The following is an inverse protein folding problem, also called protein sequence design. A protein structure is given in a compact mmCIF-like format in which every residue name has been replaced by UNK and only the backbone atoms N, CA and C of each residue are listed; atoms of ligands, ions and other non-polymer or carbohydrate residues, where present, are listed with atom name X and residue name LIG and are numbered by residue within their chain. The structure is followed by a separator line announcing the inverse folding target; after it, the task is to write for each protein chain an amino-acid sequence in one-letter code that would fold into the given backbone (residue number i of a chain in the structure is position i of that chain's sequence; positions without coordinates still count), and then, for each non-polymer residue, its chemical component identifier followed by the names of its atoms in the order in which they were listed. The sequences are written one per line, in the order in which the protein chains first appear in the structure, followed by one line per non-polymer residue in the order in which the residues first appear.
data_IF_643092375357
#
_entry.id   IF_643092375357
#
_cell.length_a   1.000
_cell.length_b   1.000
_cell.length_c   1.000
_cell.angle_alpha   90.00
_cell.angle_beta   90.00
_cell.angle_gamma   90.00
#
_symmetry.space_group_name_H-M   'P 1'
#
loop_
_entity.id
_entity.type
_entity.pdbx_description
1 polymer ?
#
# COMPACT_ATOMS: atom_id res chain seq x y z
N UNK A 1 4.41 -3.70 18.85
CA UNK A 1 4.44 -3.57 17.60
C UNK A 1 4.05 -2.47 17.19
N UNK A 2 3.31 -1.59 17.46
CA UNK A 2 2.34 -0.25 17.09
C UNK A 2 3.15 0.76 16.59
N UNK A 3 4.14 0.87 18.95
CA UNK A 3 4.43 2.21 18.98
C UNK A 3 5.79 2.58 18.13
N UNK A 4 6.52 1.68 17.65
CA UNK A 4 7.48 1.29 17.20
C UNK A 4 7.38 2.09 15.52
N UNK A 5 6.44 1.09 15.19
CA UNK A 5 5.97 1.72 13.46
C UNK A 5 5.78 3.65 13.23
N UNK A 6 4.92 3.47 14.19
CA UNK A 6 4.59 5.34 14.42
C UNK A 6 5.85 6.31 14.62
N UNK A 7 6.43 5.79 15.19
CA UNK A 7 7.79 6.65 15.25
C UNK A 7 8.58 6.59 14.36
N UNK A 8 8.87 5.47 13.42
CA UNK A 8 9.83 4.87 12.44
C UNK A 8 9.02 5.55 10.98
N UNK A 9 7.47 5.51 11.48
CA UNK A 9 7.10 6.47 10.20
C UNK A 9 7.75 7.69 9.84
N UNK A 10 7.47 8.39 10.82
CA UNK A 10 7.42 9.78 11.14
C UNK A 10 8.88 10.08 10.61
N UNK A 11 9.62 9.50 10.94
CA UNK A 11 11.69 9.32 10.98
C UNK A 11 11.66 9.39 9.12
N UNK A 12 10.43 8.43 8.88
CA UNK A 12 10.96 7.58 7.45
C UNK A 12 10.09 9.13 6.70
N UNK A 13 8.99 9.97 6.47
CA UNK A 13 8.23 10.44 5.88
C UNK A 13 7.52 9.49 4.95
N UNK A 14 7.10 8.01 5.66
CA UNK A 14 6.33 7.12 5.87
C UNK A 14 4.28 8.07 6.24
N UNK A 15 3.32 8.19 5.54
CA UNK A 15 2.18 7.92 6.04
C UNK A 15 1.25 7.46 6.05
N UNK A 16 0.85 6.57 7.08
CA UNK A 16 -0.26 5.75 7.21
C UNK A 16 -1.60 6.73 7.38
N UNK A 17 -2.63 6.20 6.50
CA UNK A 17 -3.87 6.26 6.34
C UNK A 17 -4.96 4.99 6.66
N UNK A 18 -6.18 5.57 7.07
CA UNK A 18 -7.38 4.60 7.17
C UNK A 18 -8.20 4.96 6.35
N UNK A 19 -8.91 3.79 5.18
CA UNK A 19 -10.30 3.94 4.74
C UNK A 19 -11.56 3.57 6.05
N UNK A 20 -12.15 4.47 4.92
CA UNK A 20 -13.55 4.49 5.74
C UNK A 20 -14.63 4.24 4.89
N UNK A 21 -15.81 2.85 5.53
CA UNK A 21 -16.49 2.61 4.35
C UNK A 21 -18.17 2.50 5.31
N UNK A 22 -19.11 3.68 4.81
CA UNK A 22 -20.16 3.68 5.52
C UNK A 22 -19.67 3.93 7.11
N UNK A 23 -18.83 4.98 7.41
CA UNK A 23 -18.18 5.60 9.00
C UNK A 23 -17.87 4.47 9.46
N UNK A 24 -17.57 3.43 9.07
CA UNK A 24 -16.93 2.18 9.55
C UNK A 24 -15.15 1.99 9.06
N UNK A 25 -13.92 2.32 10.09
CA UNK A 25 -12.87 1.98 9.35
C UNK A 25 -12.19 0.13 8.66
N UNK A 26 -12.63 0.44 7.68
CA UNK A 26 -12.36 -0.66 6.39
C UNK A 26 -11.07 -1.32 6.22
N UNK A 27 -10.37 -0.09 6.21
CA UNK A 27 -8.96 -0.49 5.80
C UNK A 27 -7.71 0.06 6.30
N UNK A 28 -6.61 -0.11 5.80
CA UNK A 28 -5.54 1.03 6.10
C UNK A 28 -4.50 0.68 4.70
N UNK A 29 -3.85 1.56 4.52
CA UNK A 29 -2.55 1.85 3.56
C UNK A 29 -1.61 2.97 4.25
N UNK A 30 -0.28 2.55 3.64
CA UNK A 30 0.87 3.45 3.89
C UNK A 30 1.51 4.00 2.79
N UNK A 31 1.69 5.23 2.49
CA UNK A 31 2.39 5.48 1.48
C UNK A 31 4.12 6.53 1.94
N UNK A 32 4.89 6.38 0.84
CA UNK A 32 6.07 6.44 1.51
C UNK A 32 6.95 7.23 0.28
N UNK A 33 6.65 8.65 -0.23
CA UNK A 33 7.55 9.19 -1.38
C UNK A 33 9.21 9.18 -0.93
N UNK A 34 9.60 9.05 -1.59
CA UNK A 34 11.30 9.04 -1.54
C UNK A 34 11.76 9.12 -2.83
N UNK A 35 12.52 10.79 -3.02
CA UNK A 35 12.66 10.86 -4.27
C UNK A 35 11.68 11.27 -5.27
N UNK A 36 12.02 10.09 -6.89
CA UNK A 36 11.26 9.94 -7.74
C UNK A 36 10.32 8.99 -7.73
N UNK A 37 10.11 7.99 -6.80
CA UNK A 37 9.36 6.48 -6.17
C UNK A 37 8.36 7.35 -4.71
N UNK A 38 7.64 6.69 -4.94
CA UNK A 38 6.25 6.36 -3.68
C UNK A 38 6.19 4.96 -3.64
N UNK A 39 6.40 4.44 -2.28
CA UNK A 39 6.10 3.09 -1.72
C UNK A 39 4.93 2.54 -1.50
N UNK A 40 4.09 1.53 -1.24
CA UNK A 40 3.13 1.47 -0.51
C UNK A 40 3.69 0.28 -0.10
N UNK A 41 3.72 0.69 1.31
CA UNK A 41 4.65 -0.43 2.60
C UNK A 41 3.72 -1.47 2.53
N UNK A 42 2.01 -1.43 3.36
CA UNK A 42 1.76 -1.71 3.68
C UNK A 42 -0.44 -1.28 2.91
N UNK A 43 -0.86 -2.46 2.85
CA UNK A 43 -1.96 -2.27 2.54
C UNK A 43 -2.75 -3.09 2.73
N UNK A 44 -4.19 -3.10 3.40
CA UNK A 44 -4.88 -4.16 4.30
C UNK A 44 -6.37 -3.87 4.23
N UNK A 45 -7.53 -4.56 3.54
CA UNK A 45 -8.84 -4.51 3.88
C UNK A 45 -9.45 -5.29 5.08
N UNK A 46 -9.94 -5.06 5.74
CA UNK A 46 -10.50 -5.41 6.74
C UNK A 46 -11.36 -6.68 6.29
N UNK A 47 -11.53 -8.06 6.50
CA UNK A 47 -12.12 -9.08 6.05
C UNK A 47 -13.24 -9.11 5.85
N UNK A 48 -14.42 -8.03 6.57
CA UNK A 48 -15.77 -8.09 6.47
C UNK A 48 -16.03 -7.10 5.47
N UNK A 49 -15.12 -6.49 4.83
CA UNK A 49 -15.31 -5.56 3.97
C UNK A 49 -14.45 -5.80 2.27
N UNK A 50 -14.16 -6.76 2.17
CA UNK A 50 -13.23 -7.37 0.84
C UNK A 50 -14.57 -7.73 -0.06
N UNK A 51 -14.08 -7.71 -1.33
CA UNK A 51 -15.01 -7.61 -2.43
C UNK A 51 -15.44 -6.13 -2.66
N UNK A 52 -15.41 -5.13 -1.90
CA UNK A 52 -16.55 -3.98 -1.54
C UNK A 52 -15.87 -3.05 -2.60
N UNK A 53 -14.91 -3.16 -2.94
CA UNK A 53 -13.75 -2.02 -3.49
C UNK A 53 -12.80 -0.85 -2.67
N UNK A 54 -12.94 -1.60 -1.12
CA UNK A 54 -11.91 -0.89 -0.54
C UNK A 54 -10.73 -0.28 -0.87
N UNK A 55 -10.20 -1.85 -0.93
CA UNK A 55 -8.53 -2.16 -1.55
C UNK A 55 -8.24 -0.86 -2.34
N UNK A 56 -8.70 -1.52 -3.77
CA UNK A 56 -8.94 -0.46 -4.96
C UNK A 56 -8.97 0.83 -4.54
N UNK A 57 -9.98 1.78 -3.71
CA UNK A 57 -9.91 2.85 -3.44
C UNK A 57 -8.66 3.46 -2.94
N UNK A 58 -8.30 2.99 -1.68
CA UNK A 58 -7.10 3.10 -1.30
C UNK A 58 -5.77 3.11 -2.06
N UNK A 59 -5.50 2.26 -2.85
CA UNK A 59 -4.54 2.37 -3.76
C UNK A 59 -4.23 3.31 -4.97
N UNK A 60 -5.80 3.65 -5.51
CA UNK A 60 -5.91 4.57 -5.81
C UNK A 60 -5.67 5.89 -5.13
N UNK A 61 -5.91 6.45 -4.34
CA UNK A 61 -5.88 7.25 -3.75
C UNK A 61 -4.14 7.42 -3.24
N UNK A 62 -3.64 6.02 -2.90
CA UNK A 62 -2.16 6.54 -2.49
C UNK A 62 -1.60 7.04 -4.07
N UNK A 63 -1.92 6.55 -5.36
CA UNK A 63 -0.77 6.89 -6.94
C UNK A 63 -1.57 8.43 -6.68
N UNK A 64 -2.72 8.53 -6.35
CA UNK A 64 -2.78 10.34 -6.65
C UNK A 64 -2.30 11.11 -5.34
N UNK A 65 -1.38 10.50 -4.29
CA UNK A 65 -0.77 11.32 -3.12
C UNK A 65 0.92 11.14 -3.55
N UNK A 66 1.07 10.29 -4.39
CA UNK A 66 2.53 10.21 -4.79
C UNK A 66 2.95 10.96 -5.92
N UNK A 67 1.42 11.15 -7.02
CA UNK A 67 1.30 12.35 -7.96
C UNK A 67 1.69 13.79 -7.26
N UNK A 68 1.10 14.12 -6.49
CA UNK A 68 0.87 15.17 -5.59
C UNK A 68 2.10 15.39 -5.04
N UNK A 69 3.07 14.43 -3.90
CA UNK A 69 4.45 14.14 -4.16
C UNK A 69 5.61 14.50 -4.63
N UNK A 70 5.08 14.79 -6.40
CA UNK A 70 5.72 14.60 -7.49
C UNK A 70 6.60 13.34 -7.86
N UNK A 71 6.11 12.04 -7.35
CA UNK A 71 6.50 10.90 -7.53
C UNK A 71 6.37 10.65 -8.82
N UNK A 72 7.50 10.21 -9.53
CA UNK A 72 6.90 8.89 -11.30
C UNK A 72 6.48 8.02 -11.21
N UNK A 73 6.55 7.06 -10.14
CA UNK A 73 6.39 6.17 -9.53
C UNK A 73 5.83 5.49 -8.77
N UNK A 74 5.31 4.86 -8.48
CA UNK A 74 4.44 3.94 -7.54
C UNK A 74 4.67 2.59 -7.31
N UNK A 75 5.26 1.85 -6.19
CA UNK A 75 5.88 0.86 -5.98
C UNK A 75 5.14 -0.51 -5.08
N UNK A 76 5.21 -1.58 -4.86
CA UNK A 76 5.09 -2.43 -3.81
C UNK A 76 5.60 -3.57 -4.31
N UNK A 77 5.38 -4.30 -2.68
CA UNK A 77 5.53 -6.29 -3.27
C UNK A 77 4.83 -6.37 -2.79
N UNK A 78 4.28 -7.63 -3.15
CA UNK A 78 3.16 -8.49 -2.98
C UNK A 78 3.64 -9.70 -3.06
N UNK A 79 3.27 -11.06 -2.09
CA UNK A 79 3.71 -12.21 -2.56
C UNK A 79 3.47 -12.49 -3.55
N UNK A 80 4.38 -12.95 -4.50
CA UNK A 80 4.33 -14.33 -5.50
C UNK A 80 3.11 -15.31 -6.27
N UNK A 81 2.19 -16.11 -4.99
CA UNK A 81 1.55 -16.91 -5.08
C UNK A 81 -0.05 -16.09 -4.49
N UNK A 82 0.17 -15.21 -3.89
CA UNK A 82 -1.16 -14.39 -3.05
C UNK A 82 -1.81 -14.09 -4.89
N UNK A 83 -3.42 -13.45 -4.37
CA UNK A 83 -4.17 -13.23 -5.20
C UNK A 83 -4.40 -11.37 -5.47
N UNK A 84 -3.98 -10.50 -4.35
CA UNK A 84 -4.28 -9.15 -4.38
C UNK A 84 -3.13 -8.62 -5.52
N UNK A 85 -2.32 -9.48 -5.99
CA UNK A 85 -1.34 -8.51 -7.77
C UNK A 85 -2.81 -8.46 -8.35
N UNK A 86 -3.39 -9.30 -8.67
CA UNK A 86 -5.02 -9.22 -9.92
C UNK A 86 -5.56 -7.84 -9.56
N UNK A 87 -5.71 -7.58 -8.52
CA UNK A 87 -6.22 -6.17 -8.40
C UNK A 87 -5.22 -5.16 -8.81
N UNK A 88 -4.17 -4.85 -8.13
CA UNK A 88 -3.12 -3.88 -8.68
C UNK A 88 -3.02 -4.33 -10.63
N UNK A 89 -3.11 -5.16 -10.95
CA UNK A 89 -3.48 -4.92 -12.39
C UNK A 89 -4.43 -3.75 -12.98
N UNK A 90 -5.22 -4.39 -12.20
CA UNK A 90 -6.54 -3.66 -12.50
C UNK A 90 -6.81 -2.26 -12.67
N UNK A 91 -5.73 -1.44 -12.05
CA UNK A 91 -5.14 -0.08 -11.37
C UNK A 91 -4.23 -0.01 -12.23
N UNK A 92 -3.16 -0.95 -13.23
CA UNK A 92 -2.27 -0.25 -14.41
C UNK A 92 -1.04 -0.64 -13.41
N UNK A 93 -0.75 -1.77 -12.78
CA UNK A 93 0.36 -1.95 -11.94
C UNK A 93 1.00 -2.99 -12.89
N UNK A 94 2.17 -2.93 -13.12
CA UNK A 94 2.76 -4.19 -13.68
C UNK A 94 4.03 -4.82 -13.66
N UNK A 95 4.15 -6.21 -12.85
CA UNK A 95 5.46 -6.76 -12.79
C UNK A 95 6.50 -5.97 -13.19
N UNK A 96 7.37 -5.87 -12.15
CA UNK A 96 9.00 -5.14 -12.85
C UNK A 96 10.17 -6.35 -12.24
N UNK A 97 9.62 -6.93 -11.58
CA UNK A 97 10.65 -7.77 -11.01
C UNK A 97 10.42 -8.90 -10.04
N UNK A 98 11.12 -9.69 -9.19
CA UNK A 98 10.89 -10.67 -8.27
C UNK A 98 11.79 -10.22 -7.47
N UNK A 99 11.48 -10.68 -6.22
CA UNK A 99 12.26 -10.44 -4.83
C UNK A 99 12.62 -11.65 -4.06
N UNK A 100 13.44 -12.57 -3.86
CA UNK A 100 13.71 -13.39 -3.47
C UNK A 100 14.37 -13.52 -1.91
N UNK A 101 13.66 -13.79 -0.42
CA UNK A 101 14.15 -13.80 0.62
C UNK A 101 14.66 -15.25 1.16
N UNK A 102 15.03 -15.48 1.72
CA UNK A 102 15.33 -16.77 2.64
C UNK A 102 15.19 -16.49 4.23
N UNK A 103 14.19 -16.71 4.78
CA UNK A 103 13.77 -16.78 6.19
C UNK A 103 14.67 -17.75 6.71
N UNK A 104 15.39 -17.12 7.94
CA UNK A 104 16.21 -18.04 8.47
C UNK A 104 15.14 -18.38 9.50
N UNK A 105 14.96 -19.90 9.61
CA UNK A 105 13.99 -20.14 10.61
C UNK A 105 14.65 -20.57 12.03
#
# INVERSE_FOLDING_TARGET
MWGVWRERSKRVGMQPYVAYLDGTAAGTVSVWPRGIFAWIDNVATHPDFRMRGVGRTMLFEACKRAIDARCEWTLLISDLFDTPKEMYKTLGFEAIGEVRGFLRE
#
